data_IF_669804529659
#
_entry.id   IF_669804529659
#
_cell.length_a   1.000
_cell.length_b   1.000
_cell.length_c   1.000
_cell.angle_alpha   90.00
_cell.angle_beta   90.00
_cell.angle_gamma   90.00
#
_symmetry.space_group_name_H-M   'P 1'
#
loop_
_entity.id
_entity.type
_entity.pdbx_description
1 polymer ?
#
# COMPACT_ATOMS: atom_id res chain seq x y z
N UNK A 1 19.55 -17.97 -69.04
CA UNK A 1 18.95 -18.52 -67.66
C UNK A 1 19.60 -17.69 -66.58
N UNK A 2 18.37 -16.38 -66.38
CA UNK A 2 18.70 -15.60 -65.10
C UNK A 2 17.74 -16.12 -64.17
N UNK A 3 17.87 -16.71 -63.20
CA UNK A 3 17.41 -16.95 -61.84
C UNK A 3 17.56 -15.54 -61.11
N UNK A 4 16.37 -15.13 -60.63
CA UNK A 4 15.70 -14.08 -60.17
C UNK A 4 15.46 -14.63 -58.72
N UNK A 5 16.43 -14.33 -57.49
CA UNK A 5 16.26 -14.84 -56.04
C UNK A 5 15.37 -13.71 -55.53
N UNK A 6 13.88 -13.85 -55.38
CA UNK A 6 13.15 -12.90 -54.47
C UNK A 6 13.63 -12.66 -53.11
N UNK A 7 14.24 -12.55 -52.25
CA UNK A 7 14.09 -12.13 -50.79
C UNK A 7 13.43 -10.91 -50.14
N UNK A 8 12.20 -12.08 -49.61
CA UNK A 8 11.02 -11.10 -48.99
C UNK A 8 11.80 -10.96 -47.61
N UNK A 9 12.15 -9.64 -47.27
CA UNK A 9 12.69 -9.44 -45.82
C UNK A 9 11.44 -9.38 -44.83
N UNK A 10 10.57 -10.07 -44.20
CA UNK A 10 9.51 -9.92 -43.45
C UNK A 10 10.25 -9.64 -41.92
N UNK A 11 9.98 -7.70 -41.68
CA UNK A 11 10.22 -7.14 -41.14
C UNK A 11 8.80 -7.39 -39.86
N UNK A 12 9.18 -8.55 -38.88
CA UNK A 12 8.55 -8.53 -38.14
C UNK A 12 8.44 -7.25 -36.47
N UNK A 13 7.33 -6.43 -36.85
CA UNK A 13 7.66 -5.00 -35.61
C UNK A 13 7.07 -6.03 -34.37
N UNK A 14 7.79 -6.05 -33.55
CA UNK A 14 7.84 -6.19 -32.13
C UNK A 14 7.19 -5.22 -31.33
N UNK A 15 5.74 -5.36 -31.08
CA UNK A 15 4.87 -3.69 -30.65
C UNK A 15 5.46 -4.53 -28.80
N UNK A 16 6.46 -3.93 -28.29
CA UNK A 16 6.02 -3.75 -26.68
C UNK A 16 4.87 -3.30 -26.71
N UNK A 17 3.74 -3.81 -26.13
CA UNK A 17 2.73 -3.09 -25.54
C UNK A 17 3.34 -3.17 -23.81
N UNK A 18 4.04 -1.95 -23.46
CA UNK A 18 3.80 -1.62 -22.64
C UNK A 18 2.42 -1.70 -21.63
N UNK A 19 2.49 -2.85 -20.79
CA UNK A 19 0.97 -2.83 -20.25
C UNK A 19 0.65 -1.65 -19.10
N UNK A 20 -0.16 -0.24 -20.20
CA UNK A 20 -0.08 1.18 -18.80
C UNK A 20 -0.66 0.54 -17.54
N UNK A 21 0.09 0.49 -16.47
CA UNK A 21 -0.54 0.33 -15.32
C UNK A 21 -1.95 1.00 -14.76
N UNK A 22 -3.17 1.14 -15.00
CA UNK A 22 -3.89 1.75 -14.92
C UNK A 22 -4.51 1.94 -13.27
N UNK A 23 -4.12 2.78 -12.59
CA UNK A 23 -4.40 2.76 -11.24
C UNK A 23 -5.88 3.45 -10.94
N UNK A 24 -6.28 2.79 -10.39
CA UNK A 24 -8.16 3.38 -9.85
C UNK A 24 -8.36 3.02 -8.39
N UNK A 25 -8.93 4.84 -8.05
CA UNK A 25 -9.26 4.95 -6.78
C UNK A 25 -10.58 4.82 -6.90
N UNK A 26 -10.99 4.46 -5.73
CA UNK A 26 -12.51 4.21 -5.32
C UNK A 26 -13.21 4.53 -3.63
N UNK A 27 -13.91 5.31 -4.07
CA UNK A 27 -13.99 6.06 -2.91
C UNK A 27 -15.62 5.26 -2.56
N UNK A 28 -15.72 4.89 -1.13
CA UNK A 28 -17.08 4.23 -0.84
C UNK A 28 -17.99 4.55 0.58
N UNK A 29 -19.18 4.90 0.54
CA UNK A 29 -19.49 4.85 1.89
C UNK A 29 -21.04 4.15 1.91
N UNK A 30 -21.13 3.43 3.24
CA UNK A 30 -22.02 2.83 3.65
C UNK A 30 -21.97 2.08 5.52
N UNK A 31 -22.05 0.76 5.74
CA UNK A 31 -22.35 0.77 7.20
C UNK A 31 -21.88 -0.91 7.02
N UNK A 32 -21.42 -0.55 8.15
CA UNK A 32 -21.12 -2.60 8.56
C UNK A 32 -22.19 -2.74 9.80
N UNK A 33 -22.75 -3.93 9.44
CA UNK A 33 -24.04 -4.63 10.37
C UNK A 33 -25.14 -3.55 10.25
N UNK A 34 -25.49 -2.57 9.41
CA UNK A 34 -26.84 -1.41 9.23
C UNK A 34 -26.73 -0.49 10.51
N UNK A 35 -25.40 -0.27 11.32
CA UNK A 35 -25.16 0.35 12.54
C UNK A 35 -23.70 0.77 12.68
N UNK A 36 -22.94 0.68 12.06
CA UNK A 36 -21.54 1.52 12.02
C UNK A 36 -20.81 2.03 10.56
N UNK A 37 -21.44 3.26 10.47
CA UNK A 37 -21.61 4.05 8.93
C UNK A 37 -19.73 4.59 9.01
N UNK A 38 -19.45 3.92 7.61
CA UNK A 38 -17.83 3.79 7.34
C UNK A 38 -17.57 4.61 6.18
N UNK A 39 -16.80 5.61 5.95
CA UNK A 39 -15.68 5.65 4.87
C UNK A 39 -14.84 5.33 4.61
N UNK A 40 -14.81 4.55 3.13
CA UNK A 40 -13.41 3.91 2.52
C UNK A 40 -12.89 4.07 1.55
N UNK A 41 -11.65 4.53 1.14
CA UNK A 41 -10.87 4.79 0.08
C UNK A 41 -10.08 3.98 0.16
N UNK A 42 -10.34 3.19 -1.73
CA UNK A 42 -9.16 1.92 -2.16
C UNK A 42 -8.44 2.50 -3.12
N UNK A 43 -7.58 2.09 -3.61
CA UNK A 43 -6.07 2.11 -4.67
C UNK A 43 -6.44 0.99 -5.14
N UNK A 44 -6.32 1.12 -6.52
CA UNK A 44 -6.46 -0.28 -7.04
C UNK A 44 -5.62 -0.64 -8.01
N UNK A 45 -4.39 -1.38 -8.29
CA UNK A 45 -3.14 -1.50 -9.14
C UNK A 45 -3.07 -2.55 -9.45
N UNK A 46 -2.69 -3.12 -10.53
CA UNK A 46 -2.72 -5.33 -11.39
C UNK A 46 -3.41 -6.05 -10.07
N UNK A 47 -4.09 -5.69 -9.36
CA UNK A 47 -5.26 -6.61 -8.88
C UNK A 47 -5.08 -6.26 -7.27
N UNK A 48 -3.59 -5.55 -6.89
CA UNK A 48 -3.37 -5.19 -5.60
C UNK A 48 -4.38 -3.66 -4.94
N UNK A 49 -4.52 -4.16 -3.59
CA UNK A 49 -5.30 -2.98 -3.05
C UNK A 49 -4.39 -2.62 -2.50
N UNK A 50 -4.62 -1.26 -1.95
CA UNK A 50 -4.04 -0.21 -0.95
C UNK A 50 -5.25 0.38 -0.75
N UNK A 51 -5.57 0.80 0.75
CA UNK A 51 -5.79 1.71 1.10
C UNK A 51 -6.57 1.57 2.65
N UNK A 52 -7.72 2.70 2.81
CA UNK A 52 -8.29 2.64 4.27
C UNK A 52 -9.56 3.03 4.53
N UNK A 53 -10.05 1.99 5.73
CA UNK A 53 -11.45 2.74 5.90
C UNK A 53 -11.51 3.79 6.95
N UNK A 54 -12.40 4.30 7.44
CA UNK A 54 -12.57 4.78 8.87
C UNK A 54 -14.35 4.72 9.29
N UNK A 55 -14.33 4.71 10.50
CA UNK A 55 -15.92 4.93 11.48
C UNK A 55 -16.33 6.62 11.15
N UNK A 56 -17.04 6.86 10.72
CA UNK A 56 -17.68 8.17 10.75
C UNK A 56 -17.71 9.19 11.97
N UNK A 57 -17.83 8.34 13.12
CA UNK A 57 -17.75 8.97 14.49
C UNK A 57 -16.37 9.23 14.76
N UNK A 58 -15.42 8.47 14.90
CA UNK A 58 -14.29 8.67 14.93
C UNK A 58 -13.27 8.90 14.03
N UNK A 59 -13.04 9.06 12.99
CA UNK A 59 -12.31 9.64 11.59
C UNK A 59 -10.87 9.09 11.61
N UNK A 60 -10.20 8.23 12.63
CA UNK A 60 -9.65 7.14 12.52
C UNK A 60 -9.13 6.63 11.78
N UNK A 61 -8.17 6.68 10.87
CA UNK A 61 -7.79 5.70 9.63
C UNK A 61 -7.51 4.76 9.69
N UNK A 62 -7.65 3.47 9.81
CA UNK A 62 -7.35 1.70 10.00
C UNK A 62 -7.20 1.52 8.06
N UNK A 63 -5.60 1.07 8.27
CA UNK A 63 -4.70 0.57 6.81
C UNK A 63 -5.96 -0.82 6.32
N UNK A 64 -5.95 -0.72 5.47
CA UNK A 64 -6.44 -1.61 4.62
C UNK A 64 -5.42 -2.59 3.56
N UNK A 65 -4.55 -3.65 2.83
CA UNK A 65 -3.82 -3.94 2.38
C UNK A 65 -4.87 -5.34 1.67
N UNK A 66 -4.71 -5.45 0.61
CA UNK A 66 -5.14 -6.89 -0.21
C UNK A 66 -4.99 -7.05 -1.68
N UNK A 67 -6.01 -7.63 -2.02
CA UNK A 67 -6.49 -7.94 -3.63
C UNK A 67 -7.39 -7.84 -4.38
N UNK A 68 -7.78 -7.95 -5.64
CA UNK A 68 -9.14 -8.29 -6.07
C UNK A 68 -8.86 -8.84 -7.75
N UNK A 69 -9.42 -9.90 -7.71
CA UNK A 69 -9.46 -10.83 -8.64
C UNK A 69 -10.84 -10.96 -9.26
N UNK A 70 -10.95 -10.28 -10.53
CA UNK A 70 -12.40 -10.06 -11.18
C UNK A 70 -13.11 -8.66 -10.45
N UNK A 71 -14.14 -9.13 -9.79
CA UNK A 71 -14.79 -8.24 -8.97
C UNK A 71 -14.55 -8.45 -7.24
N UNK A 72 -14.01 -9.06 -7.20
CA UNK A 72 -14.12 -9.62 -5.74
C UNK A 72 -12.94 -9.45 -4.47
N UNK A 73 -13.13 -8.93 -3.65
CA UNK A 73 -11.83 -8.39 -2.82
C UNK A 73 -12.04 -9.12 -1.50
N UNK A 74 -10.30 -9.32 -1.03
CA UNK A 74 -10.35 -9.49 0.45
C UNK A 74 -9.03 -8.54 0.70
N UNK A 75 -9.37 -7.49 1.62
CA UNK A 75 -8.92 -6.68 2.32
C UNK A 75 -8.26 -6.88 3.62
N UNK A 76 -7.21 -7.11 4.12
CA UNK A 76 -7.28 -7.09 5.66
C UNK A 76 -6.90 -5.78 6.62
N UNK A 77 -6.94 -5.57 7.57
CA UNK A 77 -6.29 -4.83 8.09
C UNK A 77 -5.41 -5.13 9.21
N UNK A 78 -4.43 -4.22 8.96
CA UNK A 78 -2.60 -4.28 9.22
C UNK A 78 -2.54 -5.16 9.52
N UNK A 79 -1.95 -5.79 8.03
CA UNK A 79 -1.26 -7.75 7.82
C UNK A 79 -0.42 -7.07 8.77
N UNK A 80 0.04 -7.63 9.72
CA UNK A 80 1.02 -8.40 10.47
C UNK A 80 2.24 -8.95 9.49
N UNK A 81 3.40 -9.27 9.71
CA UNK A 81 4.32 -10.15 8.80
C UNK A 81 3.91 -11.29 8.74
N UNK A 82 2.05 -11.91 8.62
CA UNK A 82 1.35 -13.04 8.38
C UNK A 82 0.84 -12.58 7.47
N UNK A 83 0.54 -13.85 5.93
CA UNK A 83 -0.02 -13.32 5.18
C UNK A 83 -1.40 -14.17 4.97
N UNK A 84 -2.00 -14.23 6.46
CA UNK A 84 -3.20 -14.84 6.69
C UNK A 84 -4.27 -13.77 6.41
N UNK A 85 -4.94 -13.85 6.05
CA UNK A 85 -6.07 -12.68 6.30
C UNK A 85 -6.79 -13.23 7.85
N UNK A 86 -6.67 -12.17 8.48
CA UNK A 86 -7.10 -12.01 10.01
C UNK A 86 -8.48 -11.24 10.46
N UNK A 87 -8.64 -9.85 9.89
CA UNK A 87 -9.52 -9.21 10.39
C UNK A 87 -9.56 -8.11 9.08
N UNK A 88 -10.83 -8.10 8.46
CA UNK A 88 -11.25 -7.27 7.59
C UNK A 88 -12.37 -7.42 6.60
N UNK A 89 -12.33 -6.85 5.52
CA UNK A 89 -13.58 -6.90 4.19
C UNK A 89 -12.66 -8.08 3.48
N UNK A 90 -14.33 -8.91 2.77
CA UNK A 90 -14.11 -10.09 1.92
C UNK A 90 -15.79 -9.58 1.26
N UNK A 91 -15.82 -9.69 0.27
CA UNK A 91 -17.05 -8.76 -0.94
C UNK A 91 -16.55 -9.24 -2.09
N UNK A 92 -17.62 -8.15 -2.79
CA UNK A 92 -17.37 -8.07 -4.07
C UNK A 92 -18.34 -6.92 -4.83
N UNK A 93 -17.93 -5.89 -5.64
CA UNK A 93 -18.54 -5.41 -6.48
C UNK A 93 -19.99 -5.67 -7.64
N UNK A 94 -21.10 -4.98 -7.03
CA UNK A 94 -21.87 -5.23 -7.87
C UNK A 94 -22.97 -4.45 -7.95
N UNK A 95 -22.80 -3.80 -9.58
CA UNK A 95 -23.89 -2.78 -9.57
C UNK A 95 -23.70 -1.14 -8.96
N UNK A 96 -22.30 -0.84 -9.03
CA UNK A 96 -21.92 -0.13 -8.12
C UNK A 96 -21.61 0.04 -6.68
N UNK A 97 -22.11 -1.13 -5.96
CA UNK A 97 -22.25 -1.52 -4.48
C UNK A 97 -21.00 -2.61 -4.00
N UNK A 98 -19.94 -2.46 -3.18
CA UNK A 98 -19.81 -3.20 -2.54
C UNK A 98 -20.49 -4.08 -1.48
N UNK A 99 -20.91 -5.16 -1.69
CA UNK A 99 -21.42 -6.45 -1.12
C UNK A 99 -20.75 -7.40 -0.55
N UNK A 100 -20.70 -7.48 0.97
CA UNK A 100 -19.55 -8.05 1.76
C UNK A 100 -19.89 -8.33 2.88
N UNK A 101 -18.54 -8.70 3.54
CA UNK A 101 -18.66 -8.69 5.34
C UNK A 101 -17.35 -8.24 5.61
N UNK A 102 -17.50 -7.47 7.02
CA UNK A 102 -16.34 -7.40 7.87
C UNK A 102 -16.64 -8.73 8.46
N UNK A 103 -15.24 -9.32 8.82
CA UNK A 103 -14.82 -10.34 9.22
C UNK A 103 -13.77 -10.02 10.24
N UNK A 104 -13.53 -10.88 11.37
CA UNK A 104 -12.83 -10.95 12.62
C UNK A 104 -12.46 -12.53 12.80
N UNK A 105 -11.93 -12.91 12.06
CA UNK A 105 -11.17 -14.74 12.68
C UNK A 105 -10.95 -14.62 14.05
N UNK A 106 -10.41 -14.12 14.51
CA UNK A 106 -9.55 -13.82 15.79
C UNK A 106 -11.00 -14.42 16.79
N UNK A 107 -12.10 -13.42 16.80
CA UNK A 107 -13.27 -12.94 17.13
C UNK A 107 -14.24 -14.12 16.88
N UNK A 108 -14.42 -15.10 15.45
CA UNK A 108 -15.32 -15.76 15.10
C UNK A 108 -16.47 -14.75 14.87
N UNK A 109 -15.98 -13.45 14.37
CA UNK A 109 -16.84 -12.39 13.74
C UNK A 109 -17.11 -11.90 12.54
N UNK A 110 -18.69 -12.01 11.81
CA UNK A 110 -19.11 -11.94 10.42
C UNK A 110 -20.14 -10.84 10.99
N UNK A 111 -19.81 -9.79 10.25
CA UNK A 111 -20.42 -8.46 10.25
C UNK A 111 -20.92 -8.05 8.90
N UNK A 112 -22.44 -8.25 8.47
CA UNK A 112 -22.76 -7.64 7.04
C UNK A 112 -22.56 -6.02 6.48
N UNK A 113 -21.63 -6.00 5.15
CA UNK A 113 -20.74 -4.94 4.68
C UNK A 113 -21.91 -4.55 3.19
N UNK A 114 -22.46 -3.63 3.47
CA UNK A 114 -22.90 -2.70 2.07
C UNK A 114 -22.24 -1.29 1.78
N UNK A 115 -21.62 -1.38 1.18
CA UNK A 115 -21.11 0.27 0.16
C UNK A 115 -21.47 0.76 -0.78
N UNK A 116 -22.02 1.39 -1.18
CA UNK A 116 -21.91 2.52 -1.99
C UNK A 116 -20.97 3.05 -2.60
N UNK A 117 -20.46 2.79 -4.10
CA UNK A 117 -19.56 3.92 -4.35
C UNK A 117 -19.97 4.96 -4.92
N UNK A 118 -19.28 5.48 -4.10
CA UNK A 118 -19.27 7.39 -4.58
C UNK A 118 -18.70 7.56 -5.58
N UNK A 119 -17.51 7.63 -5.84
CA UNK A 119 -16.66 7.95 -7.16
C UNK A 119 -15.83 6.54 -7.20
N UNK A 120 -15.14 7.02 -8.95
CA UNK A 120 -14.25 6.15 -9.44
C UNK A 120 -13.24 6.74 -10.20
N UNK A 121 -12.14 6.49 -10.14
CA UNK A 121 -11.55 7.91 -10.71
C UNK A 121 -10.03 7.10 -11.40
N UNK A 122 -9.74 7.15 -12.24
CA UNK A 122 -8.12 6.94 -12.50
C UNK A 122 -7.26 7.52 -11.78
N UNK A 123 -6.43 7.04 -11.62
CA UNK A 123 -5.35 8.07 -10.89
C UNK A 123 -4.22 8.85 -11.92
N UNK A 124 -4.17 10.48 -11.98
CA UNK A 124 -3.88 10.86 -12.46
C UNK A 124 -2.60 11.59 -11.59
N UNK A 125 -1.30 10.22 -11.38
CA UNK A 125 -0.30 10.78 -10.18
C UNK A 125 0.18 12.21 -11.00
N UNK A 126 0.91 12.94 -10.16
CA UNK A 126 1.82 13.80 -10.78
C UNK A 126 3.01 13.10 -10.67
N UNK A 127 4.06 13.71 -10.94
CA UNK A 127 5.37 13.13 -11.29
C UNK A 127 6.27 13.91 -9.94
N UNK A 128 5.74 13.99 -9.05
CA UNK A 128 5.95 14.62 -7.78
C UNK A 128 5.37 12.94 -6.65
N UNK A 129 4.51 12.82 -6.74
CA UNK A 129 3.92 11.61 -6.37
C UNK A 129 4.58 10.18 -6.74
N UNK A 130 5.16 10.22 -8.33
CA UNK A 130 5.50 9.24 -9.17
C UNK A 130 6.47 9.05 -8.66
N UNK A 131 7.42 10.27 -8.39
CA UNK A 131 9.03 10.73 -7.59
C UNK A 131 8.88 10.32 -6.70
N UNK A 132 8.27 9.73 -5.25
CA UNK A 132 8.48 9.94 -3.94
C UNK A 132 7.76 8.27 -4.44
N UNK A 133 6.65 7.69 -4.62
CA UNK A 133 6.34 6.10 -4.66
C UNK A 133 7.88 5.17 -5.07
N UNK A 134 7.86 4.03 -4.28
CA UNK A 134 8.75 2.99 -4.49
C UNK A 134 9.50 2.25 -3.08
N UNK A 135 10.54 1.71 -3.49
CA UNK A 135 11.25 0.94 -2.20
C UNK A 135 12.58 1.86 -1.91
N UNK A 136 12.96 2.12 -0.79
CA UNK A 136 14.37 3.32 -0.77
C UNK A 136 15.00 1.88 0.28
N UNK A 137 15.94 1.55 0.42
CA UNK A 137 16.99 0.98 1.00
C UNK A 137 18.02 1.71 2.16
N UNK A 138 18.18 1.33 3.39
CA UNK A 138 18.94 1.62 3.81
C UNK A 138 20.28 1.47 3.64
N UNK A 139 21.05 2.98 2.95
CA UNK A 139 22.25 3.21 3.03
C UNK A 139 23.33 2.42 3.77
N UNK A 140 23.37 1.72 5.01
CA UNK A 140 24.02 0.70 5.56
C UNK A 140 23.83 -0.83 5.45
N UNK A 141 22.59 -0.92 4.11
CA UNK A 141 22.57 -2.40 3.88
C UNK A 141 23.84 -3.43 3.61
N UNK A 142 23.91 -4.33 3.95
CA UNK A 142 24.97 -5.24 4.16
C UNK A 142 24.63 -7.31 4.01
N UNK A 143 25.67 -7.39 3.41
CA UNK A 143 25.45 -9.28 4.67
C UNK A 143 24.97 -8.64 6.06
N UNK A 144 25.53 -8.22 6.57
CA UNK A 144 24.97 -8.41 8.97
C UNK A 144 23.76 -7.57 8.62
N UNK A 145 23.07 -6.70 7.72
CA UNK A 145 22.18 -5.72 8.26
C UNK A 145 21.22 -5.17 6.93
N UNK A 146 20.30 -5.50 6.89
CA UNK A 146 19.00 -4.73 5.97
C UNK A 146 17.91 -4.29 6.76
N UNK A 147 18.37 -2.86 5.48
CA UNK A 147 16.50 -2.18 6.00
C UNK A 147 15.88 -1.43 4.88
N UNK A 148 14.34 -1.54 5.04
CA UNK A 148 14.46 -1.27 3.79
C UNK A 148 12.55 -0.13 4.08
N UNK A 149 12.11 0.33 2.95
CA UNK A 149 11.09 1.37 3.25
C UNK A 149 10.56 1.52 2.10
N UNK A 150 9.43 1.23 1.92
CA UNK A 150 8.11 1.00 0.51
C UNK A 150 7.17 2.04 0.83
N UNK A 151 6.81 3.09 0.34
CA UNK A 151 6.04 4.19 0.09
C UNK A 151 5.30 3.75 -0.93
N UNK A 152 3.82 3.51 -0.99
CA UNK A 152 3.05 3.41 -1.68
C UNK A 152 1.75 4.37 -1.87
N UNK A 153 1.22 5.35 -2.62
CA UNK A 153 0.53 6.31 -2.36
C UNK A 153 -0.92 5.39 -2.49
N UNK A 154 -1.90 6.28 -1.58
CA UNK A 154 -3.36 5.64 -1.35
C UNK A 154 -3.79 6.99 -2.90
N UNK A 155 -4.32 8.22 -1.82
CA UNK A 155 -4.62 9.21 -2.71
C UNK A 155 -4.31 10.49 -2.16
N UNK A 156 -4.12 11.92 -3.40
CA UNK A 156 -3.35 12.79 -2.79
C UNK A 156 -2.35 12.99 -1.90
N UNK A 157 -2.09 13.28 -1.01
CA UNK A 157 -0.77 13.12 -0.03
C UNK A 157 -0.54 11.91 1.14
N UNK A 158 -1.46 11.40 1.14
CA UNK A 158 -1.26 9.76 1.92
C UNK A 158 -1.24 8.60 1.07
N UNK A 159 0.32 8.18 1.95
CA UNK A 159 0.85 7.07 1.61
C UNK A 159 0.39 5.44 2.35
N UNK A 160 0.53 4.61 2.12
CA UNK A 160 0.95 3.83 2.81
C UNK A 160 2.55 3.45 2.80
N UNK A 161 2.63 3.28 4.28
CA UNK A 161 4.24 2.56 4.27
C UNK A 161 4.23 1.12 4.69
N UNK A 162 5.61 0.60 4.36
CA UNK A 162 5.67 -0.48 5.06
C UNK A 162 7.71 -0.28 5.19
N UNK A 163 8.02 -0.81 6.21
CA UNK A 163 9.38 -0.44 6.91
C UNK A 163 9.94 -2.02 7.64
N UNK A 164 10.59 -2.60 7.39
CA UNK A 164 11.49 -3.30 7.93
C UNK A 164 13.24 -3.55 8.01
N UNK A 165 13.28 -4.00 8.79
CA UNK A 165 15.06 -4.15 9.03
C UNK A 165 15.27 -5.40 9.35
N UNK A 166 16.75 -6.16 9.46
CA UNK A 166 17.19 -7.15 10.01
C UNK A 166 18.26 -7.18 9.97
N UNK A 167 19.11 -8.32 11.40
CA UNK A 167 19.96 -8.14 11.55
C UNK A 167 20.84 -9.79 11.38
N UNK A 168 22.25 -10.13 11.20
CA UNK A 168 23.00 -11.60 11.09
C UNK A 168 22.46 -12.21 12.35
N UNK A 169 22.68 -11.55 13.80
CA UNK A 169 22.32 -11.86 14.96
C UNK A 169 21.02 -12.21 14.80
N UNK A 170 19.53 -12.25 14.21
CA UNK A 170 18.23 -12.46 14.14
C UNK A 170 17.46 -11.11 14.71
N UNK A 171 17.69 -10.20 14.74
CA UNK A 171 17.16 -9.24 15.19
C UNK A 171 16.20 -8.52 13.79
N UNK A 172 14.71 -8.71 14.13
CA UNK A 172 13.98 -8.47 12.93
C UNK A 172 13.22 -7.38 13.12
N UNK A 173 12.62 -6.24 12.77
CA UNK A 173 11.38 -5.22 12.54
C UNK A 173 10.66 -4.75 12.01
N UNK A 174 9.55 -4.80 11.93
CA UNK A 174 8.68 -4.62 10.87
C UNK A 174 7.18 -4.00 11.22
N UNK A 175 7.25 -3.02 10.70
CA UNK A 175 5.81 -1.72 11.28
C UNK A 175 5.56 -1.40 9.07
N UNK A 176 3.75 -1.20 9.84
CA UNK A 176 3.16 -0.24 8.30
C UNK A 176 2.77 -0.01 8.84
N UNK A 177 1.81 1.38 8.19
CA UNK A 177 0.76 2.08 8.27
C UNK A 177 0.40 3.26 7.23
N UNK A 178 -0.13 3.96 7.52
CA UNK A 178 -0.73 5.32 7.05
C UNK A 178 0.60 6.51 7.54
N UNK A 179 0.59 7.17 6.48
CA UNK A 179 1.40 8.11 6.78
C UNK A 179 0.38 9.28 5.52
N UNK A 180 0.67 10.48 6.18
CA UNK A 180 0.54 11.73 5.04
C UNK A 180 1.29 12.88 5.36
N UNK A 181 1.83 12.85 4.03
CA UNK A 181 2.83 13.74 3.90
C UNK A 181 2.90 15.14 3.72
N UNK A 182 3.14 16.22 4.14
CA UNK A 182 2.72 17.51 4.41
C UNK A 182 3.19 17.85 3.14
N UNK A 183 3.05 18.60 2.27
CA UNK A 183 3.74 18.82 0.98
C UNK A 183 4.49 17.99 0.45
N UNK A 184 4.19 16.77 0.56
CA UNK A 184 4.96 15.53 0.31
C UNK A 184 6.17 15.48 0.66
N UNK A 185 6.81 15.95 1.74
CA UNK A 185 8.09 16.06 2.12
C UNK A 185 8.07 15.79 3.60
N UNK A 186 7.33 15.26 4.54
CA UNK A 186 6.99 15.32 5.59
C UNK A 186 6.16 14.79 6.15
N UNK A 187 6.21 13.57 6.92
CA UNK A 187 4.75 13.16 7.56
C UNK A 187 4.83 12.46 9.14
N UNK A 188 4.12 12.33 9.97
CA UNK A 188 4.40 11.81 10.98
C UNK A 188 3.44 10.43 11.27
N UNK A 189 3.85 9.21 11.25
CA UNK A 189 3.22 8.04 12.20
C UNK A 189 3.18 7.68 13.54
N UNK A 190 2.04 7.82 14.04
CA UNK A 190 2.22 7.23 15.73
C UNK A 190 1.11 6.27 16.28
N UNK A 191 1.16 5.50 16.79
CA UNK A 191 0.39 4.29 17.55
C UNK A 191 0.92 4.22 19.04
N UNK A 192 0.23 3.64 19.75
CA UNK A 192 0.22 3.01 21.05
C UNK A 192 1.79 2.35 21.41
N UNK A 193 2.09 1.46 20.51
CA UNK A 193 3.48 0.61 20.39
C UNK A 193 4.96 1.45 19.96
N UNK A 194 4.35 2.82 18.80
CA UNK A 194 5.71 3.45 18.32
C UNK A 194 4.91 4.55 18.78
N UNK A 195 5.39 5.57 19.70
CA UNK A 195 5.09 7.33 19.74
C UNK A 195 5.12 7.80 18.89
N UNK A 196 6.20 7.76 17.88
CA UNK A 196 6.81 8.51 17.12
C UNK A 196 7.54 8.45 15.64
N UNK A 197 7.27 8.00 14.59
CA UNK A 197 8.21 8.05 13.57
C UNK A 197 7.78 8.45 12.58
N UNK A 198 9.22 9.40 12.35
CA UNK A 198 8.97 10.58 11.49
C UNK A 198 9.72 10.23 10.14
N UNK A 199 9.20 10.46 8.59
CA UNK A 199 9.19 10.54 7.31
C UNK A 199 9.65 11.63 7.14
N UNK A 200 11.39 12.10 6.38
CA UNK A 200 11.31 13.51 5.81
C UNK A 200 12.01 12.83 4.25
N UNK A 201 11.43 13.55 3.48
CA UNK A 201 11.80 13.29 2.30
C UNK A 201 12.47 14.37 1.47
N UNK A 202 13.49 14.26 0.70
CA UNK A 202 14.27 14.78 -0.14
C UNK A 202 13.94 14.18 -1.58
N UNK A 203 14.58 15.18 -2.89
CA UNK A 203 14.57 13.88 -4.27
C UNK A 203 14.61 12.70 -4.31
N UNK A 204 15.81 12.05 -3.75
CA UNK A 204 16.18 10.52 -3.49
C UNK A 204 16.38 9.69 -2.32
N UNK A 205 15.74 10.63 -1.03
CA UNK A 205 15.84 10.04 0.31
C UNK A 205 15.17 10.37 0.95
N UNK A 206 15.26 9.28 1.58
CA UNK A 206 13.74 9.48 3.30
C UNK A 206 14.75 9.11 4.23
N UNK A 207 14.92 10.18 4.90
CA UNK A 207 15.05 9.85 6.59
C UNK A 207 14.29 9.72 6.91
N UNK A 208 14.18 8.72 8.03
CA UNK A 208 13.22 8.27 9.40
C UNK A 208 14.16 8.29 10.70
N UNK A 209 12.95 9.08 11.43
CA UNK A 209 13.48 9.35 13.08
C UNK A 209 12.47 8.77 13.22
N UNK A 210 12.85 7.88 14.62
CA UNK A 210 12.17 7.12 15.59
C UNK A 210 12.26 7.69 17.18
N UNK A 211 11.10 7.78 17.93
CA UNK A 211 11.00 8.09 19.56
C UNK A 211 10.09 6.67 19.63
N UNK A 212 10.65 6.13 20.47
CA UNK A 212 10.02 4.94 21.65
C UNK A 212 9.18 4.32 20.62
N UNK A 213 9.48 2.84 19.73
CA UNK A 213 9.15 2.46 19.39
C UNK A 213 9.33 0.78 19.21
N UNK A 214 8.48 0.41 20.10
CA UNK A 214 8.63 -1.13 20.57
C UNK A 214 8.06 -2.48 19.78
N UNK A 215 8.18 -1.97 18.26
CA UNK A 215 7.93 -2.90 17.34
C UNK A 215 9.44 -3.79 16.31
N UNK A 216 10.34 -3.20 17.28
CA UNK A 216 11.66 -4.18 16.84
C UNK A 216 12.06 -4.83 18.15
N UNK A 217 13.11 -5.59 17.80
CA UNK A 217 14.20 -5.86 18.66
C UNK A 217 14.77 -4.85 19.11
N UNK A 218 15.46 -4.38 20.45
CA UNK A 218 16.28 -3.91 21.12
C UNK A 218 17.80 -2.89 20.28
N UNK A 219 18.10 -4.24 18.56
CA UNK A 219 19.09 -3.32 18.30
C UNK A 219 18.65 -3.30 16.68
N UNK A 220 17.69 -3.32 16.56
CA UNK A 220 17.03 -2.91 14.57
C UNK A 220 16.36 -1.67 15.15
N UNK A 221 16.50 -0.58 15.40
CA UNK A 221 16.05 0.76 15.13
C UNK A 221 15.46 0.76 13.57
N UNK A 222 14.07 1.87 13.18
CA UNK A 222 14.07 2.02 12.11
C UNK A 222 14.53 3.35 11.60
N UNK A 223 15.09 3.61 12.71
CA UNK A 223 16.06 5.28 11.98
C UNK A 223 16.77 4.92 11.52
N UNK A 224 17.36 5.63 10.62
CA UNK A 224 18.59 6.28 9.63
C UNK A 224 17.80 6.75 8.10
N UNK A 225 19.23 6.65 7.34
CA UNK A 225 19.10 7.19 5.81
C UNK A 225 18.25 6.37 4.55
N UNK A 226 17.39 5.86 4.03
CA UNK A 226 17.64 4.80 2.61
C UNK A 226 17.16 5.94 1.57
N UNK A 227 18.09 5.33 0.71
CA UNK A 227 18.21 5.66 -0.57
C UNK A 227 17.12 5.07 -1.47
N UNK A 228 16.58 6.07 -2.32
CA UNK A 228 15.47 5.03 -3.40
C UNK A 228 15.71 4.14 -4.26
N UNK A 229 15.27 3.20 -4.27
CA UNK A 229 15.97 2.35 -5.42
C UNK A 229 15.27 2.65 -6.86
N UNK A 230 16.56 2.34 -7.62
CA UNK A 230 16.43 2.77 -9.24
C UNK A 230 15.72 1.79 -9.93
#
# INVERSE_FOLDING_TARGET
>A
MRNIILIIIGFILTINLSAQTSRKVIQLTGDISDKYPIVMTLNIENGKVFGFYYYEKYKTKILLVGQMTGNKFTLNESPDYESDFKTGFIGEIIDSNFIGNWVDKTKEKTLKCDLIINSETHANLTTDILGIEGTYESIYNSEKYIGSVNLKNIAGDLFCFEISNGTESGCVGFLNGLVELKELKSGIFSTQSCEKLEFQLTSNELTVIEYNCDLHGMRCPFEGKYRKKE
#
